data_IF_411927216611
#
_entry.id   IF_411927216611
#
_cell.length_a   1.000
_cell.length_b   1.000
_cell.length_c   1.000
_cell.angle_alpha   90.00
_cell.angle_beta   90.00
_cell.angle_gamma   90.00
#
_symmetry.space_group_name_H-M   'P 1'
#
loop_
_entity.id
_entity.type
_entity.pdbx_description
1 polymer ?
#
# COMPACT_ATOMS: atom_id res chain seq x y z
N UNK A 1 -18.04 -9.35 1.90
CA UNK A 1 -17.08 -7.97 2.31
C UNK A 1 -15.99 -8.17 1.97
N UNK A 2 -15.10 -7.86 0.93
CA UNK A 2 -13.83 -8.70 0.84
C UNK A 2 -12.75 -6.88 0.10
N UNK A 3 -11.77 -6.98 0.85
CA UNK A 3 -11.07 -5.76 1.19
C UNK A 3 -9.61 -6.59 -0.27
N UNK A 4 -9.06 -5.26 -0.69
CA UNK A 4 -7.89 -5.33 -1.81
C UNK A 4 -6.72 -4.31 -1.01
N UNK A 5 -5.73 -5.09 -0.58
CA UNK A 5 -4.37 -4.40 -0.40
C UNK A 5 -3.56 -4.42 -1.33
N UNK A 6 -3.18 -3.38 -1.77
CA UNK A 6 -1.73 -3.00 -2.83
C UNK A 6 -0.76 -3.09 -1.93
N UNK A 7 -0.66 -4.26 -2.59
CA UNK A 7 1.17 -4.37 -1.95
C UNK A 7 2.47 -3.69 -2.52
N UNK A 8 3.62 -3.03 -1.19
CA UNK A 8 4.39 -2.59 -1.89
C UNK A 8 5.59 -3.51 -1.44
N UNK A 9 6.31 -4.00 -2.65
CA UNK A 9 7.68 -4.88 -2.54
C UNK A 9 8.77 -4.10 -3.77
N UNK A 10 9.69 -5.20 -3.37
CA UNK A 10 10.79 -4.61 -4.49
C UNK A 10 11.22 -5.95 -5.78
N UNK A 11 10.21 -6.76 -5.55
CA UNK A 11 9.99 -7.53 -6.37
C UNK A 11 10.23 -9.21 -6.07
N UNK A 12 11.67 -8.68 -4.61
CA UNK A 12 11.85 -9.82 -4.11
C UNK A 12 11.32 -10.18 -2.08
N UNK A 13 11.71 -8.89 -1.99
CA UNK A 13 10.68 -8.79 -0.54
C UNK A 13 9.63 -7.93 -0.19
N UNK A 14 8.59 -7.81 0.64
CA UNK A 14 7.22 -7.05 0.76
C UNK A 14 7.55 -6.42 1.81
N UNK A 15 7.47 -5.20 1.70
CA UNK A 15 7.89 -3.80 2.29
C UNK A 15 7.05 -3.48 3.82
N UNK A 16 7.40 -3.49 4.64
CA UNK A 16 6.63 -3.04 6.09
C UNK A 16 5.08 -2.88 5.97
N UNK A 17 5.07 -1.42 5.39
CA UNK A 17 4.34 -0.80 5.22
C UNK A 17 3.03 -1.75 4.62
N UNK A 18 2.94 -2.59 3.74
CA UNK A 18 2.36 -3.46 3.24
C UNK A 18 1.71 -4.26 4.68
N UNK A 19 1.96 -4.56 5.79
CA UNK A 19 1.65 -5.37 7.01
C UNK A 19 1.14 -4.40 7.71
N UNK A 20 1.40 -3.09 7.73
CA UNK A 20 0.70 -2.25 8.45
C UNK A 20 -1.06 -2.00 8.12
N UNK A 21 -0.87 -2.03 6.54
CA UNK A 21 -2.33 -1.81 5.82
C UNK A 21 -2.79 -3.61 6.03
N UNK A 22 -2.03 -4.67 6.05
CA UNK A 22 -3.17 -5.56 6.11
C UNK A 22 -4.01 -5.34 7.40
N UNK A 23 -3.25 -5.55 8.47
CA UNK A 23 -3.70 -4.64 10.18
C UNK A 23 -5.29 -3.72 9.76
N UNK A 24 -5.03 -3.04 9.16
CA UNK A 24 -5.56 -1.85 8.70
C UNK A 24 -7.29 -2.64 7.76
N UNK A 25 -6.80 -3.16 6.78
CA UNK A 25 -7.76 -4.03 6.27
C UNK A 25 -8.80 -4.78 6.52
N UNK A 26 -7.74 -6.18 7.65
CA UNK A 26 -8.13 -6.60 8.70
C UNK A 26 -9.61 -6.05 9.57
N UNK A 27 -9.35 -4.74 9.92
CA UNK A 27 -10.07 -3.91 11.13
C UNK A 27 -11.35 -3.53 10.48
N UNK A 28 -11.34 -3.49 8.56
CA UNK A 28 -12.40 -3.11 7.89
C UNK A 28 -13.46 -4.15 7.94
N UNK A 29 -13.15 -5.78 8.92
CA UNK A 29 -13.61 -6.46 8.80
C UNK A 29 -14.56 -7.68 7.30
N UNK A 30 -13.67 -8.03 6.91
CA UNK A 30 -14.06 -8.72 5.44
C UNK A 30 -12.76 -9.78 5.13
N UNK A 31 -12.70 -10.54 4.22
CA UNK A 31 -11.85 -11.56 3.68
C UNK A 31 -10.16 -10.04 3.12
N UNK A 32 -9.38 -9.90 3.48
CA UNK A 32 -8.33 -9.87 3.15
C UNK A 32 -7.44 -10.30 1.86
N UNK A 33 -7.59 -9.72 0.64
CA UNK A 33 -6.31 -10.06 -0.21
C UNK A 33 -5.41 -8.76 -0.70
N UNK A 34 -4.01 -9.45 -1.22
CA UNK A 34 -3.45 -8.99 -1.68
C UNK A 34 -2.84 -8.98 -2.65
N UNK A 35 -2.53 -7.57 -3.67
CA UNK A 35 -2.43 -7.58 -5.19
C UNK A 35 -0.74 -7.48 -5.14
N UNK A 36 -0.63 -8.00 -5.70
CA UNK A 36 1.24 -8.37 -6.01
C UNK A 36 1.28 -8.17 -7.61
N UNK A 37 1.90 -6.29 -7.74
CA UNK A 37 2.11 -6.09 -9.32
C UNK A 37 3.57 -5.57 -9.36
N UNK A 38 4.39 -6.48 -10.13
CA UNK A 38 5.35 -6.45 -10.01
C UNK A 38 6.40 -6.91 -11.60
N UNK A 39 7.40 -7.61 -11.39
CA UNK A 39 7.89 -8.50 -12.82
C UNK A 39 9.13 -9.36 -12.16
N UNK A 40 8.87 -10.48 -12.00
CA UNK A 40 9.61 -11.54 -11.27
C UNK A 40 9.61 -11.13 -9.60
N UNK A 41 7.85 -11.40 -9.23
CA UNK A 41 7.97 -11.08 -8.02
C UNK A 41 7.28 -12.40 -7.00
N UNK A 42 7.63 -13.34 -7.91
CA UNK A 42 7.54 -14.35 -7.28
C UNK A 42 7.70 -14.77 -5.38
N UNK A 43 8.66 -14.58 -5.43
CA UNK A 43 9.13 -14.55 -4.14
C UNK A 43 8.20 -13.21 -2.86
N UNK A 44 7.92 -11.99 -3.55
CA UNK A 44 7.10 -11.25 -2.91
C UNK A 44 5.98 -11.77 -2.46
N UNK A 45 5.26 -12.78 -3.99
CA UNK A 45 4.04 -12.99 -3.82
C UNK A 45 3.90 -14.05 -2.88
N UNK A 46 4.79 -15.44 -2.66
CA UNK A 46 4.90 -15.97 -1.75
C UNK A 46 5.13 -15.49 -0.14
N UNK A 47 6.09 -14.27 -0.15
CA UNK A 47 6.24 -13.29 1.05
C UNK A 47 4.74 -13.41 1.55
N UNK A 48 3.88 -12.62 0.29
CA UNK A 48 2.64 -12.40 0.75
C UNK A 48 1.36 -13.04 1.58
N UNK A 49 1.82 -14.33 0.63
CA UNK A 49 0.69 -15.58 1.45
C UNK A 49 0.82 -15.99 2.61
N UNK A 50 1.91 -15.83 3.36
CA UNK A 50 2.40 -16.40 5.12
C UNK A 50 1.85 -14.81 6.01
N UNK A 51 1.37 -13.75 5.18
CA UNK A 51 1.06 -12.84 6.15
C UNK A 51 -0.51 -13.20 6.59
N UNK A 52 -0.48 -13.05 8.09
CA UNK A 52 -1.28 -13.49 9.08
C UNK A 52 -2.31 -13.01 8.85
N UNK A 53 -3.66 -13.11 8.43
CA UNK A 53 -4.52 -12.85 8.29
C UNK A 53 -5.19 -12.24 6.82
N UNK A 54 -4.23 -12.68 6.04
CA UNK A 54 -4.18 -12.67 4.40
C UNK A 54 -5.05 -13.58 3.90
N UNK A 55 -6.17 -13.44 3.10
CA UNK A 55 -6.61 -14.91 2.67
C UNK A 55 -6.67 -15.43 1.34
N UNK A 56 -6.14 -14.31 0.47
CA UNK A 56 -5.68 -14.62 -0.60
C UNK A 56 -4.73 -13.80 -1.52
N UNK A 57 -3.46 -14.12 -2.44
CA UNK A 57 -2.33 -13.09 -2.72
C UNK A 57 -3.20 -13.80 -4.15
N UNK A 58 -2.83 -12.16 -5.23
CA UNK A 58 -3.62 -12.31 -6.39
C UNK A 58 -1.80 -11.49 -6.98
N UNK A 59 -1.37 -12.38 -8.35
CA UNK A 59 0.21 -12.07 -8.47
C UNK A 59 -0.21 -11.72 -10.28
N UNK A 60 -0.09 -10.57 -10.50
CA UNK A 60 0.45 -10.07 -11.84
C UNK A 60 1.90 -9.90 -11.53
N UNK A 61 2.21 -10.50 -12.83
CA UNK A 61 3.74 -10.55 -13.13
C UNK A 61 3.76 -9.95 -14.59
N UNK A 62 4.81 -8.40 -15.11
CA UNK A 62 5.06 -8.24 -16.28
C UNK A 62 6.10 -7.49 -15.98
N UNK A 63 6.76 -6.93 -17.17
CA UNK A 63 7.71 -6.04 -17.32
C UNK A 63 7.32 -4.53 -16.82
N UNK A 64 5.99 -4.41 -17.57
CA UNK A 64 5.33 -2.95 -17.65
C UNK A 64 4.57 -2.53 -15.47
N UNK A 65 5.11 -3.57 -15.30
CA UNK A 65 4.78 -3.59 -13.27
C UNK A 65 6.07 -2.97 -12.35
N UNK A 66 7.55 -3.64 -12.89
CA UNK A 66 8.51 -4.04 -12.74
C UNK A 66 8.83 -2.58 -11.64
N UNK A 67 8.55 -1.08 -11.81
CA UNK A 67 9.06 -0.31 -11.27
C UNK A 67 7.70 0.67 -10.83
N UNK A 68 7.05 -0.33 -10.49
CA UNK A 68 5.41 -0.15 -9.83
C UNK A 68 5.09 1.73 -10.39
N UNK A 69 4.80 1.81 -11.90
CA UNK A 69 4.78 3.44 -12.33
C UNK A 69 3.11 3.28 -12.38
N UNK A 70 2.60 4.39 -11.51
CA UNK A 70 1.50 4.87 -11.57
C UNK A 70 0.12 4.37 -12.13
N UNK A 71 0.50 4.73 -13.61
CA UNK A 71 -0.47 4.54 -14.61
C UNK A 71 -0.64 2.83 -15.09
N UNK A 72 0.06 1.85 -14.87
CA UNK A 72 0.62 0.66 -15.00
C UNK A 72 -0.58 -0.02 -13.99
N UNK A 73 0.29 0.24 -12.38
CA UNK A 73 -0.24 -0.38 -11.36
C UNK A 73 -1.40 0.12 -11.08
N UNK A 74 -2.33 1.52 -11.21
CA UNK A 74 -3.47 1.86 -11.51
C UNK A 74 -4.67 0.88 -12.66
N UNK A 75 -3.96 0.85 -13.52
CA UNK A 75 -4.53 0.01 -14.42
C UNK A 75 -4.65 -1.31 -13.98
N UNK A 76 -3.53 -1.72 -13.53
CA UNK A 76 -3.79 -3.59 -13.11
C UNK A 76 -4.75 -3.61 -11.53
N UNK A 77 -5.17 -2.62 -10.84
CA UNK A 77 -5.75 -2.37 -9.85
C UNK A 77 -7.59 -1.99 -10.21
N UNK A 78 -7.79 -1.02 -11.18
CA UNK A 78 -8.79 -1.14 -12.01
C UNK A 78 -9.18 -2.89 -12.61
N UNK A 79 -8.83 -3.33 -13.19
CA UNK A 79 -8.54 -4.73 -13.71
C UNK A 79 -9.40 -5.41 -12.76
N UNK A 80 -9.35 -5.28 -11.17
CA UNK A 80 -9.74 -6.36 -10.53
C UNK A 80 -10.86 -5.65 -9.37
N UNK A 81 -11.08 -4.42 -9.49
CA UNK A 81 -11.17 -3.74 -8.68
C UNK A 81 -12.97 -4.05 -8.25
N UNK A 82 -13.96 -4.08 -9.36
CA UNK A 82 -14.83 -4.64 -9.28
C UNK A 82 -15.64 -5.61 -8.02
N UNK A 83 -14.09 -6.33 -7.68
CA UNK A 83 -14.79 -7.65 -6.98
C UNK A 83 -14.15 -6.97 -5.50
N UNK A 84 -13.94 -6.11 -5.22
CA UNK A 84 -13.98 -5.24 -3.63
C UNK A 84 -14.45 -4.18 -3.75
N UNK A 85 -14.94 -4.12 -2.51
CA UNK A 85 -15.59 -3.23 -1.96
C UNK A 85 -14.81 -2.22 -0.86
N UNK A 86 -13.61 -2.88 -0.49
CA UNK A 86 -12.46 -1.91 -0.02
C UNK A 86 -10.89 -2.31 -1.13
N UNK A 87 -10.57 -1.02 -1.34
CA UNK A 87 -8.98 -0.52 -1.91
C UNK A 87 -8.04 0.14 -1.04
N UNK A 88 -6.95 -0.69 -0.24
CA UNK A 88 -6.16 -0.22 0.83
C UNK A 88 -4.63 0.11 0.00
N UNK A 89 -4.08 1.27 0.56
CA UNK A 89 -2.73 1.63 -0.07
C UNK A 89 -2.00 1.62 1.11
N UNK A 90 -0.37 1.48 0.76
CA UNK A 90 -0.09 1.99 2.38
C UNK A 90 0.17 3.55 2.02
N UNK A 91 0.02 4.63 3.13
CA UNK A 91 -0.31 5.91 2.71
C UNK A 91 1.64 6.47 2.55
N UNK A 92 3.03 5.71 1.44
CA UNK A 92 3.85 6.34 1.22
C UNK A 92 3.79 6.95 -0.25
N UNK A 93 4.98 7.26 -0.97
CA UNK A 93 4.98 7.96 -1.95
C UNK A 93 4.08 6.92 -2.70
N UNK A 94 4.32 6.09 -3.02
CA UNK A 94 3.86 5.04 -3.97
C UNK A 94 2.41 5.28 -4.04
N UNK A 95 1.91 4.57 -3.02
CA UNK A 95 0.67 4.89 -2.63
C UNK A 95 -0.57 6.02 -3.13
N UNK A 96 0.10 7.13 -1.81
CA UNK A 96 -0.41 8.02 -3.03
C UNK A 96 -0.05 8.80 -4.09
N UNK A 97 0.41 8.19 -4.66
CA UNK A 97 0.77 8.07 -6.18
C UNK A 97 -0.18 7.69 -7.07
N UNK A 98 -0.48 6.07 -6.45
CA UNK A 98 -1.55 5.43 -7.11
C UNK A 98 -2.99 5.38 -6.83
N UNK A 99 -2.86 5.64 -5.84
CA UNK A 99 -4.38 5.44 -4.82
C UNK A 99 -5.45 6.65 -5.24
N UNK A 100 -5.15 8.19 -5.21
CA UNK A 100 -6.06 9.23 -5.95
C UNK A 100 -6.52 8.96 -7.50
N UNK A 101 -5.51 8.18 -8.23
CA UNK A 101 -5.33 7.82 -9.77
C UNK A 101 -6.64 6.76 -9.65
N UNK A 102 -6.52 5.48 -8.99
CA UNK A 102 -7.83 4.90 -8.71
C UNK A 102 -9.52 5.36 -8.58
N UNK A 103 -9.15 6.05 -7.10
CA UNK A 103 -10.33 6.75 -6.56
C UNK A 103 -10.94 7.26 -8.02
N UNK A 104 -10.40 8.18 -8.45
CA UNK A 104 -11.08 9.26 -9.78
C UNK A 104 -11.52 8.48 -11.08
N UNK A 105 -11.13 6.88 -11.47
CA UNK A 105 -11.01 6.49 -12.23
C UNK A 105 -12.66 5.06 -11.87
N UNK A 106 -12.59 5.28 -10.83
CA UNK A 106 -14.04 4.54 -9.93
C UNK A 106 -15.39 6.04 -9.74
N UNK A 107 -14.94 6.86 -9.97
CA UNK A 107 -15.73 7.84 -9.57
C UNK A 107 -16.29 8.21 -8.12
N UNK A 108 -15.21 7.95 -7.20
CA UNK A 108 -15.36 7.52 -5.59
C UNK A 108 -14.08 8.62 -4.67
N UNK A 109 -14.68 9.15 -3.83
CA UNK A 109 -14.01 10.02 -2.67
C UNK A 109 -12.86 9.10 -2.50
N UNK A 110 -11.47 9.83 -2.42
CA UNK A 110 -10.51 8.86 -1.42
C UNK A 110 -10.47 9.48 -0.17
N UNK A 111 -10.34 8.36 0.61
CA UNK A 111 -9.96 8.97 1.93
C UNK A 111 -8.46 8.25 2.58
N UNK A 112 -7.62 9.53 2.87
CA UNK A 112 -6.08 9.51 2.76
C UNK A 112 -5.89 9.47 4.40
N UNK A 113 -4.91 8.42 4.34
CA UNK A 113 -3.91 8.86 5.42
C UNK A 113 -4.63 8.80 6.91
N UNK A 114 -5.47 7.41 6.93
CA UNK A 114 -6.26 7.03 7.85
C UNK A 114 -5.38 6.24 9.14
N UNK A 115 -5.83 6.79 10.16
CA UNK A 115 -5.39 6.25 11.48
C UNK A 115 -6.22 5.33 12.43
N UNK A 116 -7.23 5.25 11.53
CA UNK A 116 -8.16 4.37 12.55
C UNK A 116 -9.55 3.99 11.90
N UNK A 117 -10.00 2.56 11.93
CA UNK A 117 -11.34 1.80 11.25
C UNK A 117 -12.01 2.03 12.13
N UNK A 118 -13.21 2.63 12.26
CA UNK A 118 -14.40 2.80 13.74
C UNK A 118 -15.29 1.90 12.56
N UNK A 119 -16.05 1.62 11.77
CA UNK A 119 -16.51 0.82 10.95
C UNK A 119 -16.17 0.43 9.60
N UNK A 120 -16.76 -0.34 8.87
CA UNK A 120 -16.17 -0.66 7.57
C UNK A 120 -16.57 0.77 6.72
N UNK A 121 -17.73 1.75 6.93
CA UNK A 121 -17.49 2.89 5.79
C UNK A 121 -17.24 4.07 6.97
N UNK A 122 -16.32 4.23 8.00
CA UNK A 122 -16.05 5.15 8.81
C UNK A 122 -14.78 4.76 9.06
N UNK A 123 -14.15 6.36 9.33
CA UNK A 123 -12.55 6.10 9.32
C UNK A 123 -11.81 7.43 10.03
N UNK A 124 -10.81 7.92 10.96
CA UNK A 124 -10.27 8.86 11.29
C UNK A 124 -8.84 8.91 11.16
N UNK A 125 -9.02 10.28 10.60
CA UNK A 125 -7.64 10.75 10.21
C UNK A 125 -7.05 12.06 10.44
N UNK A 126 -5.80 12.45 10.82
CA UNK A 126 -4.88 13.49 11.01
C UNK A 126 -5.43 14.34 9.82
N UNK A 127 -5.48 15.65 10.15
CA UNK A 127 -6.29 17.20 9.72
C UNK A 127 -5.35 17.78 10.16
N UNK A 128 -4.69 18.98 9.22
CA UNK A 128 -4.20 20.37 9.71
C UNK A 128 -2.30 19.88 10.53
N UNK A 129 -2.12 19.11 9.72
CA UNK A 129 -0.60 18.87 10.38
C UNK A 129 -0.81 17.86 11.61
N UNK A 130 -1.69 17.27 11.93
CA UNK A 130 -2.32 16.38 13.07
C UNK A 130 -3.08 17.19 14.47
N UNK A 131 -3.29 18.21 14.53
CA UNK A 131 -3.57 19.12 15.32
C UNK A 131 -5.24 18.93 15.72
N UNK A 132 -6.08 17.67 14.60
CA UNK A 132 -7.16 17.39 14.45
C UNK A 132 -7.69 16.34 13.85
N UNK A 133 -7.96 15.54 14.31
CA UNK A 133 -8.68 14.14 14.06
C UNK A 133 -9.83 14.62 13.47
N UNK A 134 -10.20 13.98 12.35
CA UNK A 134 -11.60 14.00 11.51
C UNK A 134 -11.76 12.66 11.64
N UNK A 135 -13.37 12.55 11.59
CA UNK A 135 -13.92 11.12 11.74
C UNK A 135 -15.05 11.46 10.41
N UNK A 136 -14.14 10.25 9.05
CA UNK A 136 -15.04 10.44 7.88
C UNK A 136 -15.66 9.71 7.88
N UNK A 137 -17.41 9.69 7.27
CA UNK A 137 -17.69 8.01 6.68
C UNK A 137 -18.39 8.20 5.14
N UNK A 138 -18.22 7.40 4.62
CA UNK A 138 -18.01 7.77 3.22
C UNK A 138 -19.48 6.58 2.90
N UNK A 139 -20.31 7.39 2.17
CA UNK A 139 -21.02 6.24 1.40
C UNK A 139 -20.91 5.81 -0.38
N UNK A 140 -19.54 5.80 -0.84
CA UNK A 140 -19.37 5.32 -1.56
C UNK A 140 -19.19 3.94 -1.60
N UNK A 141 -19.76 2.98 -2.83
CA UNK A 141 -20.09 1.90 -2.96
C UNK A 141 -18.25 1.14 -2.75
N UNK A 142 -17.14 1.50 -3.38
CA UNK A 142 -15.97 1.26 -3.22
C UNK A 142 -15.40 2.36 -2.63
N UNK A 143 -14.41 1.95 -1.03
CA UNK A 143 -13.82 2.89 -0.36
C UNK A 143 -12.39 2.63 -0.97
N UNK A 144 -11.96 3.48 -1.39
CA UNK A 144 -10.04 3.55 -1.62
C UNK A 144 -9.60 4.69 -0.21
N UNK A 145 -8.63 4.04 -0.08
CA UNK A 145 -8.62 3.97 1.24
C UNK A 145 -6.58 4.43 1.18
N UNK A 146 -6.01 5.15 1.51
CA UNK A 146 -4.61 5.13 1.94
C UNK A 146 -4.17 5.11 3.26
N UNK A 147 -3.59 3.83 3.74
CA UNK A 147 -3.03 3.60 4.99
C UNK A 147 -1.73 4.80 5.76
N UNK A 148 -2.00 5.05 7.14
CA UNK A 148 -0.93 6.05 7.87
C UNK A 148 0.12 4.44 8.41
N UNK A 149 0.99 4.38 7.96
CA UNK A 149 1.93 3.00 8.12
C UNK A 149 2.00 3.01 9.65
N UNK A 150 2.40 3.85 10.28
CA UNK A 150 2.17 3.81 11.88
C UNK A 150 0.74 4.15 12.98
N UNK A 151 0.23 3.95 12.10
CA UNK A 151 -1.47 4.43 12.91
C UNK A 151 -1.52 2.62 12.99
N UNK A 152 -1.35 1.72 12.65
CA UNK A 152 -1.68 0.63 12.33
C UNK A 152 -0.44 -0.30 12.84
N UNK A 153 -0.72 -1.28 13.87
CA UNK A 153 0.63 -2.58 13.66
C UNK A 153 0.81 -3.30 12.73
N UNK A 154 2.19 -3.50 12.57
CA UNK A 154 1.86 -4.64 11.53
C UNK A 154 1.84 -6.18 11.50
N UNK A 155 1.21 -6.46 10.76
CA UNK A 155 0.31 -8.00 10.69
C UNK A 155 1.50 -8.87 10.77
N UNK A 156 1.42 -9.85 11.57
CA UNK A 156 2.61 -11.17 11.49
C UNK A 156 3.00 -11.20 9.96
N UNK A 157 4.40 -11.03 9.81
CA UNK A 157 4.89 -11.61 8.37
C UNK A 157 4.59 -13.24 8.27
N UNK A 158 4.43 -14.19 9.08
CA UNK A 158 4.51 -15.52 8.96
C UNK A 158 3.44 -16.04 9.77
N UNK A 159 2.87 -17.13 9.46
CA UNK A 159 1.62 -17.69 10.18
C UNK A 159 0.30 -17.95 9.81
N UNK A 160 0.40 -17.36 8.28
CA UNK A 160 -0.75 -17.32 6.80
C UNK A 160 -0.39 -18.41 6.22
N UNK A 161 -1.29 -18.73 5.46
CA UNK A 161 -1.40 -19.76 4.68
C UNK A 161 -2.02 -19.58 3.66
N UNK A 162 -2.16 -18.20 2.80
CA UNK A 162 -2.90 -17.50 1.94
C UNK A 162 -2.67 -18.63 0.05
N UNK A 163 -3.30 -18.59 -0.46
CA UNK A 163 -3.52 -19.30 -1.58
C UNK A 163 -2.77 -18.44 -2.58
N UNK A 164 -2.18 -18.28 -3.23
CA UNK A 164 -1.33 -17.61 -4.87
C UNK A 164 -2.55 -17.79 -6.30
N UNK A 165 -3.22 -16.91 -6.18
CA UNK A 165 -3.60 -17.25 -7.70
C UNK A 165 -2.93 -15.96 -9.09
N UNK A 166 -2.43 -16.45 -9.98
CA UNK A 166 -1.94 -15.36 -11.00
C UNK A 166 -3.33 -15.22 -11.68
N UNK A 167 -3.32 -13.31 -11.87
CA UNK A 167 -3.94 -12.67 -12.42
C UNK A 167 -3.49 -12.43 -13.81
N UNK A 168 -3.81 -12.45 -14.80
CA UNK A 168 -3.22 -11.35 -15.92
C UNK A 168 -2.73 -10.26 -15.67
N UNK A 169 -1.66 -9.67 -16.04
CA UNK A 169 -1.03 -8.65 -15.93
C UNK A 169 -1.85 -7.82 -17.52
N UNK A 170 -2.29 -6.28 -17.13
CA UNK A 170 -2.67 -5.01 -18.37
C UNK A 170 -1.30 -5.21 -19.03
N UNK A 171 -1.68 -4.44 -20.24
CA UNK A 171 -1.20 -4.11 -21.03
C UNK A 171 -0.37 -2.98 -20.11
N UNK A 172 0.85 -2.32 -21.07
CA UNK A 172 1.62 -1.36 -20.73
C UNK A 172 0.71 -0.34 -21.08
N UNK A 173 0.74 1.27 -20.16
CA UNK A 173 0.21 1.55 -20.90
C UNK A 173 0.82 3.03 -22.15
N UNK A 174 2.01 2.59 -21.86
CA UNK A 174 3.17 3.17 -22.34
C UNK A 174 3.11 5.33 -22.46
N UNK A 175 2.75 5.03 -21.44
CA UNK A 175 2.73 6.80 -20.93
C UNK A 175 3.59 7.54 -20.66
N UNK A 176 4.47 6.66 -19.62
CA UNK A 176 5.82 7.14 -19.16
C UNK A 176 7.06 5.56 -18.96
N UNK A 177 7.78 6.51 -18.99
CA UNK A 177 9.23 5.28 -18.94
C UNK A 177 9.72 5.23 -17.43
N UNK A 178 10.07 4.35 -17.13
CA UNK A 178 11.44 4.40 -16.17
C UNK A 178 12.90 4.11 -16.70
N UNK A 179 13.44 5.50 -16.09
CA UNK A 179 14.71 5.70 -17.24
C UNK A 179 16.28 5.34 -16.07
N UNK A 180 15.65 5.18 -14.96
CA UNK A 180 16.25 5.13 -13.69
C UNK A 180 16.37 6.03 -12.36
N UNK A 181 16.99 5.25 -11.65
CA UNK A 181 17.05 5.60 -9.89
C UNK A 181 18.39 5.96 -9.21
N UNK A 182 18.45 6.92 -8.12
CA UNK A 182 19.47 7.13 -7.69
C UNK A 182 19.00 7.07 -6.33
N UNK A 183 19.22 5.56 -5.97
CA UNK A 183 18.65 5.10 -4.46
C UNK A 183 20.54 5.53 -3.42
N UNK A 184 19.69 6.60 -3.01
CA UNK A 184 20.99 6.36 -1.68
C UNK A 184 21.05 5.01 -1.14
N UNK A 185 22.34 4.33 -1.04
CA UNK A 185 23.30 3.55 -0.20
C UNK A 185 23.15 4.13 1.32
N UNK A 186 22.79 3.20 2.49
CA UNK A 186 22.64 3.46 3.99
C UNK A 186 22.95 2.09 4.34
N UNK A 187 23.93 2.21 5.34
CA UNK A 187 23.99 1.07 5.79
C UNK A 187 23.04 1.20 7.20
N UNK A 188 22.41 2.43 7.60
CA UNK A 188 21.34 2.51 8.47
C UNK A 188 19.95 1.73 7.93
N UNK A 189 19.23 1.72 9.09
CA UNK A 189 18.07 0.96 9.14
C UNK A 189 17.48 2.18 8.10
N UNK A 190 16.00 1.69 7.65
CA UNK A 190 15.62 2.48 6.85
C UNK A 190 14.63 3.62 8.26
N UNK A 191 14.42 4.75 7.27
CA UNK A 191 14.08 5.92 8.22
C UNK A 191 12.87 5.66 8.77
N UNK A 192 11.31 4.87 8.34
CA UNK A 192 10.30 4.86 8.56
C UNK A 192 9.91 3.71 9.40
N UNK A 193 11.58 2.65 9.33
CA UNK A 193 11.11 1.80 10.39
C UNK A 193 11.63 1.75 11.27
N UNK A 194 13.04 2.60 11.12
CA UNK A 194 13.88 2.91 12.53
C UNK A 194 12.98 2.92 14.19
N UNK A 195 13.20 2.17 14.78
CA UNK A 195 12.89 2.28 16.59
C UNK A 195 13.41 3.52 16.99
N UNK A 196 14.78 4.03 16.77
CA UNK A 196 15.03 5.07 17.42
C UNK A 196 16.20 5.63 16.43
N UNK A 197 15.37 7.29 16.03
CA UNK A 197 15.71 7.95 15.50
C UNK A 197 16.39 9.07 16.16
N UNK A 198 17.63 9.49 15.47
CA UNK A 198 18.22 10.90 15.36
C UNK A 198 18.23 12.20 15.14
N UNK A 199 17.24 12.80 15.21
CA UNK A 199 17.86 13.80 13.86
C UNK A 199 18.47 15.04 13.89
N UNK A 200 19.12 15.62 12.94
CA UNK A 200 20.18 17.24 13.30
C UNK A 200 19.55 17.99 12.49
N UNK A 201 18.86 19.54 12.91
CA UNK A 201 18.36 20.41 12.35
C UNK A 201 19.63 21.44 11.60
N UNK A 202 18.60 22.34 11.27
CA UNK A 202 19.64 23.46 10.59
C UNK A 202 20.75 23.98 11.93
N UNK A 203 20.60 24.03 13.20
CA UNK A 203 21.48 24.07 14.40
C UNK A 203 22.54 23.60 14.54
N UNK A 204 22.81 22.48 13.92
CA UNK A 204 23.98 21.83 13.70
C UNK A 204 25.34 22.24 12.35
N UNK A 205 24.85 23.77 12.27
CA UNK A 205 25.56 24.10 11.42
C UNK A 205 26.13 23.64 9.72
N UNK A 206 26.92 22.96 9.92
CA UNK A 206 27.52 22.08 8.77
C UNK A 206 27.53 20.46 9.29
N UNK A 207 27.73 19.75 7.88
CA UNK A 207 28.00 18.16 8.05
C UNK A 207 29.09 17.74 8.74
N UNK A 208 30.39 18.38 9.08
CA UNK A 208 31.44 17.81 10.24
C UNK A 208 31.17 18.11 11.27
N UNK A 209 30.23 18.88 11.92
CA UNK A 209 30.29 19.57 13.13
C UNK A 209 29.33 19.02 13.98
#
# INVERSE_FOLDING_TARGET
MTVLVIAEHDNAAIKGATLNTVTAAIACGGDVHVLIAGHNAGAAAAAAGQIAGVAKVIHADAPGLEHGLAENVAAQVLAIAANYSHILFPATASGKNVAPRVAAKLDVAQISDITKVISPDTFERPIYAGNAIATVQSSDATKVITVRTTGFDPAAASGGSAATETSAATADTGKSTFVGSEIAKSDRPELTAAKIIVSGGRALGSKEK
#
